data_IF_498301484259
#
_entry.id   IF_498301484259
#
_cell.length_a   1.000
_cell.length_b   1.000
_cell.length_c   1.000
_cell.angle_alpha   90.00
_cell.angle_beta   90.00
_cell.angle_gamma   90.00
#
_symmetry.space_group_name_H-M   'P 1'
#
loop_
_entity.id
_entity.type
_entity.pdbx_description
1 polymer ?
#
# COMPACT_ATOMS: atom_id res chain seq x y z
N UNK A 1 22.58 -26.15 -12.50
CA UNK A 1 21.20 -26.18 -12.27
C UNK A 1 21.05 -26.70 -10.85
N UNK A 2 22.05 -27.02 -9.57
CA UNK A 2 22.18 -27.42 -8.32
C UNK A 2 21.05 -26.28 -7.73
N UNK A 3 21.39 -25.23 -8.23
CA UNK A 3 20.98 -23.84 -7.32
C UNK A 3 19.70 -23.98 -6.34
N UNK A 4 18.24 -24.88 -7.56
CA UNK A 4 16.83 -24.97 -6.90
C UNK A 4 16.32 -25.67 -6.15
N UNK A 5 17.75 -26.71 -5.84
CA UNK A 5 17.33 -27.72 -4.81
C UNK A 5 17.12 -27.74 -3.15
N UNK A 6 17.87 -26.67 -3.26
CA UNK A 6 18.28 -26.25 -1.92
C UNK A 6 17.62 -24.48 -1.57
N UNK A 7 16.80 -24.08 -2.45
CA UNK A 7 16.75 -22.67 -1.78
C UNK A 7 15.34 -22.85 -0.71
N UNK A 8 15.17 -21.69 0.04
CA UNK A 8 16.04 -21.52 1.22
C UNK A 8 16.45 -22.37 1.61
N UNK A 9 18.20 -22.22 2.09
CA UNK A 9 18.87 -23.03 3.10
C UNK A 9 19.08 -22.21 4.33
N UNK A 10 18.95 -20.99 4.64
CA UNK A 10 18.80 -20.16 5.27
C UNK A 10 17.32 -19.08 5.67
N UNK A 11 17.71 -18.20 6.30
CA UNK A 11 16.52 -17.39 6.55
C UNK A 11 16.51 -16.21 5.45
N UNK A 12 15.45 -15.54 5.13
CA UNK A 12 15.17 -14.62 3.84
C UNK A 12 14.48 -13.52 4.20
N UNK A 13 14.90 -12.14 4.25
CA UNK A 13 15.19 -10.99 4.55
C UNK A 13 13.66 -10.16 3.76
N UNK A 14 12.85 -10.42 4.27
CA UNK A 14 11.60 -9.43 3.37
C UNK A 14 11.96 -8.25 3.95
N UNK A 15 11.75 -6.84 3.14
CA UNK A 15 12.33 -5.35 3.33
C UNK A 15 10.43 -5.04 3.24
N UNK A 16 10.09 -4.13 4.45
CA UNK A 16 8.91 -3.37 4.04
C UNK A 16 9.01 -2.01 4.24
N UNK A 17 9.03 -1.20 2.91
CA UNK A 17 9.92 0.13 3.17
C UNK A 17 9.15 0.97 4.04
N UNK A 18 8.26 0.38 5.44
CA UNK A 18 7.59 1.69 6.09
C UNK A 18 7.74 1.12 7.37
N UNK A 19 7.51 2.01 8.44
CA UNK A 19 7.30 1.90 9.66
C UNK A 19 6.67 0.76 9.94
N UNK A 20 6.82 -0.02 11.55
CA UNK A 20 5.89 -1.24 11.58
C UNK A 20 4.40 -0.56 11.81
N UNK A 21 3.49 -1.86 12.01
CA UNK A 21 2.11 -1.11 12.54
C UNK A 21 1.28 -1.03 11.08
N UNK A 22 1.25 -0.24 9.77
CA UNK A 22 1.02 -0.39 8.95
C UNK A 22 0.37 -1.42 8.21
N UNK A 23 -0.86 -1.36 7.10
CA UNK A 23 -1.15 -2.07 6.07
C UNK A 23 0.28 -3.51 5.85
N UNK A 24 0.77 -2.31 5.13
CA UNK A 24 2.25 -2.91 4.39
C UNK A 24 2.96 -4.31 5.67
N UNK A 25 3.32 -3.67 6.83
CA UNK A 25 3.74 -4.84 7.84
C UNK A 25 2.93 -5.50 7.92
N UNK A 26 1.53 -5.58 8.30
CA UNK A 26 0.73 -6.80 9.31
C UNK A 26 0.43 -7.91 7.64
N UNK A 27 0.42 -7.19 6.70
CA UNK A 27 0.61 -8.09 5.33
C UNK A 27 1.69 -8.80 5.07
N UNK A 28 2.63 -8.41 5.48
CA UNK A 28 4.09 -9.11 4.79
C UNK A 28 4.32 -10.10 6.00
N UNK A 29 4.05 -9.79 7.69
CA UNK A 29 3.66 -10.72 8.64
C UNK A 29 3.23 -12.05 8.53
N UNK A 30 1.81 -11.57 7.91
CA UNK A 30 0.45 -12.93 7.50
C UNK A 30 1.31 -13.72 7.02
N UNK A 31 1.47 -13.25 5.09
CA UNK A 31 2.22 -13.96 4.13
C UNK A 31 4.16 -14.33 4.69
N UNK A 32 4.41 -13.67 5.26
CA UNK A 32 5.94 -13.81 5.89
C UNK A 32 5.87 -15.15 6.49
N UNK A 33 5.00 -15.16 7.61
CA UNK A 33 4.17 -16.39 8.46
C UNK A 33 4.09 -18.07 7.93
N UNK A 34 3.53 -17.87 6.71
CA UNK A 34 3.24 -18.75 5.65
C UNK A 34 4.29 -19.16 4.85
N UNK A 35 5.03 -18.64 4.72
CA UNK A 35 6.33 -18.74 3.50
C UNK A 35 7.28 -19.54 4.57
N UNK A 36 7.36 -19.06 5.84
CA UNK A 36 8.76 -19.58 6.34
C UNK A 36 7.90 -21.08 6.81
N UNK A 37 7.12 -21.29 6.98
CA UNK A 37 6.61 -22.46 6.98
C UNK A 37 6.50 -23.66 5.82
N UNK A 38 5.93 -22.99 5.14
CA UNK A 38 5.95 -23.80 3.90
C UNK A 38 7.44 -24.05 2.77
N UNK A 39 8.54 -22.95 3.17
CA UNK A 39 9.93 -23.34 2.33
C UNK A 39 10.62 -23.28 3.36
N UNK A 40 10.29 -23.78 5.25
CA UNK A 40 11.06 -24.33 5.79
C UNK A 40 12.21 -23.23 6.28
N UNK A 41 12.36 -22.38 6.06
CA UNK A 41 13.47 -21.28 6.73
C UNK A 41 12.70 -19.99 7.08
N UNK A 42 12.85 -19.07 7.61
CA UNK A 42 12.23 -17.82 8.33
C UNK A 42 12.59 -16.95 7.09
N UNK A 43 10.91 -16.20 7.20
CA UNK A 43 11.32 -14.67 6.19
C UNK A 43 10.76 -14.19 8.00
N UNK A 44 11.93 -13.16 7.97
CA UNK A 44 12.38 -12.05 8.73
C UNK A 44 12.07 -10.50 8.54
N UNK A 45 10.89 -10.41 8.81
CA UNK A 45 10.34 -9.11 7.80
C UNK A 45 11.08 -7.52 8.63
N UNK A 46 11.92 -7.04 8.13
CA UNK A 46 12.86 -5.93 8.44
C UNK A 46 11.81 -4.59 7.53
N UNK A 47 11.32 -3.50 8.64
CA UNK A 47 11.12 -2.25 8.33
C UNK A 47 12.30 -1.30 8.11
N UNK A 48 12.41 -1.40 6.88
CA UNK A 48 12.75 -0.01 6.52
C UNK A 48 12.66 1.45 5.83
N UNK A 49 12.15 2.53 6.74
CA UNK A 49 11.21 3.33 6.57
C UNK A 49 11.93 4.73 6.01
N UNK A 50 11.20 5.53 5.26
CA UNK A 50 12.37 6.61 4.52
C UNK A 50 11.64 7.12 3.69
N UNK A 51 11.47 8.97 2.70
CA UNK A 51 11.20 9.11 1.72
C UNK A 51 9.78 8.06 0.60
N UNK A 52 8.82 7.95 1.76
CA UNK A 52 7.68 7.54 0.82
C UNK A 52 7.99 6.06 0.80
N UNK A 53 8.75 5.31 1.36
CA UNK A 53 9.17 3.98 1.05
C UNK A 53 10.72 3.84 0.01
N UNK A 54 10.91 4.91 -0.55
CA UNK A 54 11.97 4.57 -1.76
C UNK A 54 13.41 4.40 -1.10
N UNK A 55 13.78 4.48 0.11
CA UNK A 55 14.38 4.54 1.32
C UNK A 55 14.90 2.49 0.55
N UNK A 56 14.07 2.25 1.71
CA UNK A 56 13.60 0.79 1.77
C UNK A 56 14.03 -0.18 0.40
N UNK A 57 12.84 0.48 -0.68
CA UNK A 57 13.28 0.12 -2.11
C UNK A 57 14.30 0.07 -2.55
N UNK A 58 14.90 1.42 -2.48
CA UNK A 58 16.62 1.53 -2.81
C UNK A 58 17.79 0.26 -2.22
N UNK A 59 17.50 -0.18 -1.10
CA UNK A 59 18.23 -1.21 -0.24
C UNK A 59 17.84 -2.24 -0.51
N UNK A 60 16.32 -2.69 -0.91
CA UNK A 60 16.37 -3.82 -1.52
C UNK A 60 16.71 -4.15 -3.31
N UNK A 61 16.77 -3.42 -3.80
CA UNK A 61 17.11 -3.50 -5.27
C UNK A 61 18.95 -3.44 -5.15
N UNK A 62 19.31 -3.14 -4.30
CA UNK A 62 20.75 -2.90 -4.09
C UNK A 62 21.25 -3.95 -3.53
N UNK A 63 20.46 -4.69 -3.07
CA UNK A 63 20.76 -6.23 -2.23
C UNK A 63 21.51 -7.61 -3.41
N UNK A 64 21.95 -8.60 -3.10
CA UNK A 64 22.31 -9.53 -3.97
C UNK A 64 21.19 -10.41 -4.36
N UNK A 65 21.00 -10.40 -5.73
CA UNK A 65 20.03 -11.01 -6.27
C UNK A 65 20.41 -12.88 -6.08
N UNK A 66 20.26 -13.31 -5.08
CA UNK A 66 20.51 -14.30 -4.83
C UNK A 66 19.01 -15.06 -3.75
N UNK A 67 17.96 -14.09 -3.98
CA UNK A 67 16.58 -14.79 -3.28
C UNK A 67 16.64 -14.72 -1.81
N UNK A 68 17.57 -14.00 -1.21
CA UNK A 68 17.74 -13.83 0.23
C UNK A 68 17.00 -12.46 1.10
N UNK A 69 17.07 -11.37 -0.15
CA UNK A 69 16.71 -10.27 0.17
C UNK A 69 15.53 -10.04 -0.84
N UNK A 70 13.99 -9.89 -0.60
CA UNK A 70 12.88 -9.54 -1.13
C UNK A 70 12.26 -8.47 -1.10
N UNK A 71 11.18 -7.91 -1.17
CA UNK A 71 10.69 -6.68 -0.84
C UNK A 71 9.11 -6.71 -0.62
N UNK A 72 8.36 -6.21 0.15
CA UNK A 72 6.87 -5.86 -0.18
C UNK A 72 7.27 -4.54 -1.45
N UNK A 73 7.19 -4.57 -2.39
CA UNK A 73 6.35 -3.42 -3.07
C UNK A 73 4.95 -2.99 -2.78
N UNK A 74 4.73 -2.02 -3.51
CA UNK A 74 3.22 -0.97 -3.44
C UNK A 74 3.15 -0.51 -4.42
N UNK A 75 2.08 0.46 -4.79
CA UNK A 75 1.76 1.35 -5.31
C UNK A 75 2.44 2.31 -5.26
N UNK A 76 2.48 2.72 -4.44
CA UNK A 76 3.38 4.41 -4.33
C UNK A 76 4.68 4.25 -4.43
N UNK A 77 5.48 2.77 -4.46
CA UNK A 77 7.01 3.05 -4.45
C UNK A 77 7.12 2.35 -5.84
N UNK A 78 6.00 1.83 -6.11
CA UNK A 78 6.58 0.78 -7.51
C UNK A 78 5.70 1.38 -8.70
N UNK A 79 4.91 2.66 -8.59
CA UNK A 79 4.65 3.07 -9.67
C UNK A 79 4.36 4.65 -9.06
N UNK A 80 3.73 5.43 -8.32
CA UNK A 80 3.48 6.63 -7.99
C UNK A 80 5.06 7.88 -7.98
N UNK A 81 6.06 6.96 -6.98
CA UNK A 81 7.46 7.29 -6.71
C UNK A 81 7.93 7.67 -8.28
N UNK A 82 7.72 7.33 -9.37
CA UNK A 82 8.20 7.25 -10.51
C UNK A 82 8.08 8.94 -10.79
N UNK A 83 7.11 9.69 -11.31
CA UNK A 83 6.88 10.41 -11.50
C UNK A 83 6.28 11.43 -10.17
N UNK A 84 7.00 10.70 -8.80
CA UNK A 84 7.29 12.50 -8.03
C UNK A 84 8.37 12.55 -7.44
N UNK A 85 9.66 11.34 -7.71
CA UNK A 85 10.74 11.35 -7.55
C UNK A 85 11.52 12.00 -9.16
N UNK A 86 12.40 13.11 -9.54
CA UNK A 86 12.97 13.11 -10.36
C UNK A 86 14.34 12.30 -10.38
N UNK A 87 14.90 11.92 -9.66
CA UNK A 87 16.35 11.26 -9.09
C UNK A 87 15.72 10.16 -8.75
N UNK A 88 14.76 9.38 -8.87
CA UNK A 88 14.52 8.13 -8.31
C UNK A 88 15.27 7.17 -8.78
N UNK A 89 16.18 6.35 -7.67
CA UNK A 89 17.77 5.70 -7.60
C UNK A 89 16.77 4.30 -8.01
N UNK A 90 16.03 4.07 -8.29
CA UNK A 90 15.32 2.57 -9.23
C UNK A 90 14.49 3.07 -9.92
N UNK A 91 14.40 2.15 -10.80
CA UNK A 91 13.25 1.78 -12.04
C UNK A 91 12.63 0.74 -11.59
N UNK A 92 10.93 0.59 -11.29
CA UNK A 92 10.19 -0.53 -10.76
C UNK A 92 10.25 -1.49 -11.84
N UNK A 93 10.19 -0.95 -13.27
CA UNK A 93 9.68 -2.32 -13.87
C UNK A 93 11.03 -2.91 -14.46
N UNK A 94 12.34 -2.48 -14.75
CA UNK A 94 13.93 -2.91 -14.85
C UNK A 94 14.89 -3.49 -13.65
N UNK A 95 14.60 -2.99 -12.90
CA UNK A 95 15.90 -3.28 -11.40
C UNK A 95 15.11 -4.20 -10.18
N UNK A 96 13.74 -4.63 -10.93
CA UNK A 96 13.27 -5.98 -10.02
C UNK A 96 12.85 -7.01 -11.03
N UNK A 97 13.10 -8.25 -10.10
CA UNK A 97 11.80 -9.02 -10.29
C UNK A 97 10.78 -9.56 -9.82
N UNK A 98 9.62 -9.35 -10.39
CA UNK A 98 8.47 -9.76 -10.03
C UNK A 98 8.05 -10.88 -9.37
N UNK A 99 7.54 -11.33 -8.34
CA UNK A 99 6.97 -12.66 -7.71
C UNK A 99 5.73 -12.68 -7.61
N UNK A 100 4.92 -11.68 -7.25
CA UNK A 100 3.35 -12.25 -7.56
C UNK A 100 2.91 -11.03 -6.36
N UNK A 101 1.46 -10.43 -7.12
CA UNK A 101 0.68 -9.76 -6.02
C UNK A 101 0.17 -10.54 -4.71
N UNK A 102 -0.24 -10.41 -3.80
CA UNK A 102 0.13 -10.22 -2.40
C UNK A 102 -1.79 -9.91 -2.18
N UNK A 103 -1.99 -8.71 -2.45
CA UNK A 103 -3.23 -8.09 -1.52
C UNK A 103 -4.02 -6.90 -2.71
N UNK A 104 -5.14 -6.55 -2.95
CA UNK A 104 -5.42 -5.20 -3.44
C UNK A 104 -5.84 -4.72 -1.92
N UNK A 105 -5.84 -3.50 -1.94
CA UNK A 105 -6.31 -2.62 -0.82
C UNK A 105 -7.11 -1.82 -1.25
N UNK A 106 -8.38 -1.89 -0.90
CA UNK A 106 -9.49 -0.63 -1.60
C UNK A 106 -9.04 0.37 -0.18
N UNK A 107 -9.12 1.52 -0.28
CA UNK A 107 -9.13 3.14 -0.35
C UNK A 107 -10.01 3.38 0.85
N UNK A 108 -10.32 3.75 2.08
CA UNK A 108 -11.17 4.39 2.54
C UNK A 108 -10.41 6.21 3.24
N UNK A 109 -11.76 6.86 2.75
CA UNK A 109 -11.30 8.14 3.38
C UNK A 109 -11.42 8.00 5.29
N UNK A 110 -10.49 8.17 5.86
CA UNK A 110 -11.01 8.77 7.21
C UNK A 110 -10.40 9.92 8.18
N UNK A 111 -11.18 10.28 9.10
CA UNK A 111 -10.99 11.21 9.99
C UNK A 111 -11.11 11.05 11.24
N UNK A 112 -10.46 12.07 12.15
CA UNK A 112 -10.31 11.82 13.41
C UNK A 112 -11.71 12.09 13.89
N UNK A 113 -12.36 10.83 15.28
CA UNK A 113 -13.95 10.76 15.83
C UNK A 113 -14.22 12.25 15.84
N UNK A 114 -13.86 13.18 16.04
CA UNK A 114 -14.84 14.42 16.92
C UNK A 114 -14.51 15.33 15.36
N UNK A 115 -14.05 14.88 13.85
CA UNK A 115 -14.22 16.06 12.74
C UNK A 115 -15.57 16.42 12.84
N UNK A 116 -15.33 17.83 12.28
CA UNK A 116 -16.95 18.53 12.41
C UNK A 116 -17.86 18.20 11.04
N UNK A 117 -17.91 16.91 10.80
CA UNK A 117 -18.80 16.32 9.47
C UNK A 117 -19.18 15.22 9.46
N UNK A 118 -20.70 14.43 9.40
CA UNK A 118 -21.02 13.50 9.05
C UNK A 118 -20.96 12.58 8.13
N UNK A 119 -20.69 13.06 7.28
CA UNK A 119 -20.67 12.24 6.02
C UNK A 119 -19.78 12.98 4.73
N UNK A 120 -19.68 12.40 3.80
CA UNK A 120 -18.71 12.90 2.21
C UNK A 120 -18.75 14.39 2.07
N UNK A 121 -20.47 14.43 1.88
CA UNK A 121 -20.53 15.91 1.37
C UNK A 121 -20.50 16.88 2.51
N UNK A 122 -20.48 16.51 3.75
CA UNK A 122 -20.59 17.65 4.77
C UNK A 122 -18.70 17.76 4.77
N UNK A 123 -18.17 16.54 4.34
CA UNK A 123 -16.55 16.71 5.12
C UNK A 123 -16.06 18.02 4.04
N UNK A 124 -16.44 17.10 3.02
CA UNK A 124 -15.75 18.30 1.20
C UNK A 124 -16.52 19.88 1.70
N UNK A 125 -17.76 19.97 1.89
CA UNK A 125 -18.32 21.48 2.44
C UNK A 125 -17.06 22.15 3.53
N UNK A 126 -17.09 21.01 4.47
CA UNK A 126 -15.61 21.69 5.24
C UNK A 126 -14.51 22.15 5.25
N UNK A 127 -14.19 20.98 4.33
CA UNK A 127 -12.53 21.31 3.56
C UNK A 127 -12.82 22.63 2.64
N UNK A 128 -13.96 22.90 2.00
CA UNK A 128 -13.68 23.97 1.31
C UNK A 128 -13.57 25.27 2.05
N UNK A 129 -14.47 25.13 2.96
CA UNK A 129 -14.25 26.35 4.09
C UNK A 129 -13.13 26.70 4.44
N UNK A 130 -12.36 25.42 5.12
CA UNK A 130 -11.58 25.89 6.45
C UNK A 130 -10.48 25.21 6.12
N UNK A 131 -10.06 24.89 4.46
CA UNK A 131 -8.46 24.02 3.70
C UNK A 131 -7.22 24.37 4.48
N UNK A 132 -7.12 25.82 4.93
CA UNK A 132 -5.78 26.08 5.59
C UNK A 132 -5.47 26.27 7.05
N UNK A 133 -6.52 25.59 7.41
CA UNK A 133 -6.17 25.31 9.00
C UNK A 133 -6.61 23.85 8.88
N UNK A 134 -6.91 22.95 7.86
CA UNK A 134 -7.13 21.20 8.07
C UNK A 134 -5.52 20.70 8.03
N UNK A 135 -5.43 19.79 8.59
CA UNK A 135 -3.93 19.35 8.62
C UNK A 135 -4.41 17.46 7.83
N UNK A 136 -3.73 17.16 6.55
CA UNK A 136 -3.98 15.58 6.18
C UNK A 136 -2.82 14.55 6.64
N UNK A 137 -3.14 13.73 7.25
CA UNK A 137 -2.26 12.81 7.31
C UNK A 137 -1.26 11.80 6.20
N UNK A 138 0.03 11.43 6.08
CA UNK A 138 0.18 10.61 4.93
C UNK A 138 1.53 9.72 5.22
N UNK A 139 1.78 8.48 4.56
CA UNK A 139 2.67 7.65 4.97
C UNK A 139 4.42 8.13 4.36
N UNK A 140 4.17 9.47 4.33
CA UNK A 140 5.50 9.78 3.15
C UNK A 140 5.07 10.49 2.38
N UNK A 141 5.53 11.40 1.20
CA UNK A 141 5.42 11.85 -0.14
C UNK A 141 6.21 10.29 -1.29
N UNK A 142 4.82 10.45 -2.08
CA UNK A 142 4.97 9.23 -3.18
C UNK A 142 4.17 8.06 -2.48
N UNK A 143 3.85 8.13 -1.10
CA UNK A 143 3.30 6.48 -0.48
C UNK A 143 1.65 7.06 -0.82
N UNK A 144 0.85 6.17 -0.93
CA UNK A 144 -0.34 5.25 -1.32
C UNK A 144 -1.20 6.79 -0.90
N UNK A 145 -1.34 6.70 0.46
CA UNK A 145 -2.18 7.89 1.36
C UNK A 145 -1.87 9.04 0.92
N UNK A 146 -0.62 9.53 0.34
CA UNK A 146 -0.91 11.05 -0.48
C UNK A 146 -0.82 11.02 -1.58
N UNK A 147 -1.03 10.15 -2.69
CA UNK A 147 -1.33 9.80 -4.32
C UNK A 147 -2.67 10.24 -3.87
N UNK A 148 -3.31 9.68 -2.81
CA UNK A 148 -4.78 9.19 -3.04
C UNK A 148 -5.54 10.39 -2.69
N UNK A 149 -5.20 11.27 -1.36
CA UNK A 149 -5.04 12.59 -0.86
C UNK A 149 -5.38 13.72 -1.77
N UNK A 150 -3.90 13.33 -2.36
CA UNK A 150 -3.84 14.32 -4.04
C UNK A 150 -5.27 14.31 -4.76
N UNK A 151 -5.48 12.84 -5.08
CA UNK A 151 -6.28 12.81 -6.12
C UNK A 151 -7.74 13.35 -5.37
N UNK A 152 -7.82 13.75 -4.34
CA UNK A 152 -9.19 13.86 -3.46
C UNK A 152 -9.11 15.37 -3.33
N UNK A 153 -7.70 16.02 -3.17
CA UNK A 153 -7.67 17.32 -3.43
C UNK A 153 -8.23 18.12 -4.64
N UNK A 154 -7.95 17.65 -5.70
CA UNK A 154 -7.45 18.20 -7.07
C UNK A 154 -8.89 18.11 -7.31
N UNK A 155 -9.77 16.98 -6.91
CA UNK A 155 -11.18 17.19 -7.10
C UNK A 155 -12.05 17.82 -6.70
N UNK A 156 -11.38 18.27 -5.57
CA UNK A 156 -12.80 19.10 -4.72
C UNK A 156 -11.95 20.39 -4.80
N UNK A 157 -11.04 20.65 -5.44
CA UNK A 157 -10.61 22.10 -5.93
C UNK A 157 -9.84 22.58 -4.14
N UNK A 158 -8.94 21.84 -3.46
CA UNK A 158 -8.79 22.28 -2.01
C UNK A 158 -7.32 21.92 -2.06
N UNK A 159 -6.37 22.54 -0.84
CA UNK A 159 -5.00 22.28 -0.97
C UNK A 159 -4.65 22.68 0.75
N UNK A 160 -5.58 21.68 1.66
CA UNK A 160 -5.05 21.61 2.97
C UNK A 160 -3.46 21.10 3.15
N UNK A 161 -3.41 21.64 4.18
CA UNK A 161 -1.51 21.01 5.05
C UNK A 161 -1.43 19.87 5.08
N UNK A 162 -0.43 19.46 4.31
CA UNK A 162 -0.32 17.59 4.42
C UNK A 162 1.33 17.57 5.56
N UNK A 163 0.73 16.20 6.27
CA UNK A 163 1.97 15.82 7.54
C UNK A 163 2.31 15.08 7.45
N UNK A 164 3.70 14.73 6.78
CA UNK A 164 4.29 13.37 6.78
C UNK A 164 4.82 12.59 7.90
N UNK A 165 4.30 11.48 7.51
CA UNK A 165 4.80 10.11 8.45
C UNK A 165 5.87 8.75 8.14
N UNK A 166 6.45 8.44 8.52
CA UNK A 166 7.73 6.99 8.30
C UNK A 166 6.36 6.13 8.33
N UNK A 167 5.36 6.19 7.81
CA UNK A 167 4.30 4.95 6.96
C UNK A 167 2.71 4.88 8.31
N UNK A 168 2.30 4.55 7.47
CA UNK A 168 0.38 4.49 7.90
C UNK A 168 0.03 4.39 9.48
N UNK A 169 1.32 3.47 10.50
CA UNK A 169 0.56 3.39 11.58
C UNK A 169 1.22 4.44 12.22
N UNK A 170 2.36 5.25 12.43
CA UNK A 170 2.36 6.46 12.86
C UNK A 170 1.29 7.46 12.46
N UNK A 171 0.59 7.57 11.28
CA UNK A 171 -0.01 8.36 10.82
C UNK A 171 -1.31 8.42 11.66
N UNK A 172 -1.62 6.74 11.11
CA UNK A 172 -2.96 6.51 12.13
C UNK A 172 -2.76 7.05 13.63
N UNK A 173 -1.78 6.80 14.31
CA UNK A 173 -1.78 7.05 15.63
C UNK A 173 -1.67 8.44 15.83
N UNK A 174 -1.72 9.53 15.07
CA UNK A 174 -1.56 10.70 15.13
C UNK A 174 -3.36 11.33 14.83
N UNK A 175 -3.57 10.26 13.82
CA UNK A 175 -5.40 10.84 13.60
C UNK A 175 -5.88 10.34 14.82
N UNK A 176 -5.77 9.62 15.19
CA UNK A 176 -6.64 8.94 16.77
C UNK A 176 -6.02 9.96 17.61
N UNK A 177 -4.92 10.43 18.15
CA UNK A 177 -4.30 11.66 19.10
C UNK A 177 -4.66 12.98 18.54
N UNK A 178 -5.32 13.12 17.90
CA UNK A 178 -6.20 14.30 17.51
C UNK A 178 -5.06 15.71 16.64
N UNK A 179 -3.77 15.05 16.17
CA UNK A 179 -2.34 15.85 15.84
C UNK A 179 -2.85 16.39 14.06
N UNK A 180 -3.68 15.74 13.39
CA UNK A 180 -4.30 15.52 12.44
C UNK A 180 -5.52 15.02 12.04
N UNK A 181 -6.34 15.99 10.72
CA UNK A 181 -7.61 15.77 10.89
C UNK A 181 -8.16 14.80 10.13
N UNK A 182 -7.78 14.50 9.33
CA UNK A 182 -7.92 12.87 8.28
C UNK A 182 -6.85 12.19 7.48
N UNK A 183 -6.44 11.15 7.03
CA UNK A 183 -5.97 10.42 6.20
C UNK A 183 -6.71 9.74 4.75
N UNK A 184 -6.51 9.56 3.77
CA UNK A 184 -6.57 8.25 2.76
C UNK A 184 -6.09 7.62 2.89
N UNK A 185 -6.19 6.10 3.57
CA UNK A 185 -5.46 5.21 3.59
C UNK A 185 -6.13 4.13 3.38
N UNK A 186 -5.24 3.15 3.44
CA UNK A 186 -6.33 1.38 2.97
C UNK A 186 -6.74 1.12 4.35
N UNK A 187 -7.57 0.17 4.03
CA UNK A 187 -8.59 0.17 4.71
C UNK A 187 -8.26 -1.08 5.73
N UNK A 188 -7.00 -1.96 5.36
CA UNK A 188 -6.71 -2.79 6.89
C UNK A 188 -5.41 -1.83 8.15
N UNK A 189 -5.35 -0.51 7.56
CA UNK A 189 -5.08 0.65 8.65
C UNK A 189 -5.93 1.43 9.52
N UNK A 190 -7.37 1.33 9.05
CA UNK A 190 -8.15 1.66 9.91
C UNK A 190 -10.10 1.17 10.12
N UNK A 191 -9.79 -0.24 9.55
CA UNK A 191 -11.23 -0.80 9.67
C UNK A 191 -11.30 -1.56 11.53
N UNK A 192 -10.28 -1.79 12.32
CA UNK A 192 -10.94 -1.94 13.64
C UNK A 192 -10.98 -0.26 14.37
N UNK A 193 -10.33 0.40 13.95
CA UNK A 193 -10.81 2.26 14.53
C UNK A 193 -12.19 2.55 14.12
N UNK A 194 -12.85 2.33 12.52
CA UNK A 194 -13.87 2.46 12.04
C UNK A 194 -14.90 1.39 13.25
N UNK A 195 -15.01 0.18 12.66
CA UNK A 195 -15.93 -0.49 13.79
C UNK A 195 -15.63 0.01 15.13
N UNK A 196 -14.66 0.16 15.72
CA UNK A 196 -14.61 0.78 17.24
C UNK A 196 -15.27 1.85 17.28
N UNK A 197 -15.81 3.08 16.28
CA UNK A 197 -16.20 4.25 16.47
C UNK A 197 -14.82 4.97 17.35
N UNK A 198 -13.82 4.39 16.81
CA UNK A 198 -12.93 5.82 17.28
C UNK A 198 -12.21 6.62 16.13
N UNK A 199 -12.47 6.52 15.13
CA UNK A 199 -12.19 7.01 13.64
C UNK A 199 -13.79 7.18 12.88
N UNK A 200 -14.03 8.01 12.00
CA UNK A 200 -14.69 8.08 10.83
C UNK A 200 -14.72 7.87 9.62
N UNK A 201 -15.44 7.08 9.30
CA UNK A 201 -15.01 6.96 7.93
C UNK A 201 -16.24 7.35 6.76
N UNK A 202 -15.89 7.90 5.66
CA UNK A 202 -16.67 8.64 4.77
C UNK A 202 -16.68 8.23 3.50
N UNK A 203 -15.63 7.74 2.77
CA UNK A 203 -15.75 6.73 1.14
C UNK A 203 -15.21 6.01 0.84
N UNK A 204 -15.42 4.90 0.85
CA UNK A 204 -14.26 3.88 -0.35
C UNK A 204 -14.24 3.94 -1.97
N UNK A 205 -13.16 4.09 -1.86
CA UNK A 205 -12.50 4.17 -3.51
C UNK A 205 -12.85 2.78 -4.28
N UNK A 206 -13.48 2.10 -4.06
CA UNK A 206 -13.64 0.97 -4.85
C UNK A 206 -15.40 1.12 -5.94
N UNK A 207 -15.29 -0.07 -6.67
CA UNK A 207 -17.09 0.22 -6.77
C UNK A 207 -18.06 -0.38 -5.81
N UNK A 208 -17.75 -1.80 -4.93
CA UNK A 208 -18.55 -2.19 -4.13
C UNK A 208 -17.81 -1.75 -2.95
N UNK A 209 -18.67 -1.75 -1.53
CA UNK A 209 -18.70 -1.53 0.04
C UNK A 209 -17.78 -2.86 0.38
N UNK A 210 -17.24 -2.37 1.27
CA UNK A 210 -16.00 -3.37 1.91
C UNK A 210 -16.77 -4.06 3.06
N UNK A 211 -16.89 -5.83 2.90
CA UNK A 211 -17.67 -6.54 3.80
C UNK A 211 -17.59 -6.28 5.18
N UNK A 212 -16.32 -5.69 5.44
CA UNK A 212 -15.80 -5.40 6.79
C UNK A 212 -16.05 -3.97 7.53
N UNK A 213 -16.46 -3.08 6.62
CA UNK A 213 -17.28 -1.55 7.24
C UNK A 213 -18.21 -1.27 6.62
N UNK A 214 -18.77 -2.11 6.52
CA UNK A 214 -20.46 -1.99 5.36
C UNK A 214 -21.18 -0.73 5.38
N UNK A 215 -21.07 0.12 6.84
CA UNK A 215 -21.58 1.29 7.34
C UNK A 215 -21.18 2.23 5.83
N UNK A 216 -19.74 2.24 5.56
CA UNK A 216 -19.04 2.80 4.57
C UNK A 216 -19.58 3.29 3.52
N UNK A 217 -20.09 4.09 2.66
CA UNK A 217 -20.17 3.87 1.27
C UNK A 217 -19.43 3.90 0.46
N UNK A 218 -19.26 3.62 -0.98
CA UNK A 218 -18.59 3.73 -2.34
C UNK A 218 -18.87 5.35 -2.25
N UNK A 219 -17.70 5.56 -2.87
CA UNK A 219 -16.79 7.50 -3.17
C UNK A 219 -18.49 7.58 -4.46
N UNK A 220 -18.76 7.01 -5.42
CA UNK A 220 -19.74 6.84 -6.36
C UNK A 220 -21.20 6.98 -5.39
N UNK A 221 -21.42 6.06 -4.48
CA UNK A 221 -22.28 6.28 -3.59
C UNK A 221 -22.81 7.32 -2.66
N UNK A 222 -21.73 7.83 -2.54
CA UNK A 222 -21.58 9.32 -1.59
C UNK A 222 -20.94 10.19 -2.71
N UNK A 223 -21.92 10.05 -4.16
CA UNK A 223 -22.16 11.70 -5.04
C UNK A 223 -20.78 11.66 -5.66
N UNK A 224 -19.19 10.92 -5.45
CA UNK A 224 -17.48 11.37 -5.75
C UNK A 224 -17.62 9.81 -7.24
N UNK A 225 -18.28 9.65 -8.08
CA UNK A 225 -17.35 8.99 -9.16
C UNK A 225 -15.99 8.62 -9.30
N UNK A 226 -15.76 10.01 -9.43
CA UNK A 226 -14.32 10.53 -10.17
C UNK A 226 -13.04 9.93 -8.63
N UNK A 227 -13.02 9.95 -7.55
CA UNK A 227 -12.64 9.34 -6.42
C UNK A 227 -12.62 7.77 -6.25
N UNK A 228 -11.68 7.26 -7.36
CA UNK A 228 -11.49 6.11 -7.62
C UNK A 228 -9.91 5.68 -7.37
N UNK A 229 -9.29 5.23 -6.51
CA UNK A 229 -8.11 4.75 -5.96
C UNK A 229 -8.25 3.16 -5.37
N UNK A 230 -7.27 2.55 -5.98
CA UNK A 230 -6.91 1.34 -5.22
C UNK A 230 -5.89 1.22 -5.26
N UNK A 231 -5.06 0.65 -4.09
CA UNK A 231 -3.84 0.24 -3.67
C UNK A 231 -3.68 -0.97 -3.95
N UNK A 232 -2.63 -1.72 -4.07
CA UNK A 232 -1.97 -3.54 -3.64
C UNK A 232 -0.44 -3.05 -3.33
N UNK A 233 -0.35 -4.76 -3.08
CA UNK A 233 0.82 -4.72 -2.23
C UNK A 233 1.18 -6.65 -2.93
N UNK A 234 2.83 -6.39 -3.26
CA UNK A 234 3.31 -7.69 -4.16
C UNK A 234 4.92 -7.54 -3.37
N UNK A 235 5.26 -8.83 -3.70
CA UNK A 235 6.63 -9.57 -3.85
C UNK A 235 8.12 -9.15 -4.54
N UNK A 236 8.44 -8.70 -4.30
CA UNK A 236 9.92 -8.09 -5.37
C UNK A 236 10.97 -9.10 -4.81
N UNK A 237 12.19 -9.62 -5.83
CA UNK A 237 13.37 -9.43 -5.81
C UNK A 237 14.13 -8.65 -6.34
N UNK A 238 15.19 -8.42 -6.12
CA UNK A 238 16.37 -7.69 -7.10
C UNK A 238 16.47 -8.79 -8.60
N UNK A 239 16.57 -6.99 -9.41
CA UNK A 239 16.69 -7.62 -10.86
C UNK A 239 18.06 -9.13 -10.70
N UNK A 240 18.07 -9.28 -11.95
CA UNK A 240 18.64 -11.04 -12.44
C UNK A 240 18.86 -12.02 -10.85
N UNK A 241 17.95 -11.75 -10.18
CA UNK A 241 17.56 -13.48 -8.95
C UNK A 241 17.31 -14.27 -10.22
N UNK A 242 17.84 -15.65 -10.20
CA UNK A 242 17.49 -16.49 -10.60
C UNK A 242 16.27 -16.67 -10.91
N UNK A 243 15.65 -17.15 -11.96
CA UNK A 243 14.68 -17.72 -12.45
C UNK A 243 13.49 -19.06 -11.35
N UNK A 244 14.64 -20.02 -11.15
CA UNK A 244 13.69 -21.02 -10.42
C UNK A 244 13.52 -21.19 -8.98
N UNK A 245 14.29 -19.34 -8.70
CA UNK A 245 14.17 -18.87 -6.82
C UNK A 245 12.96 -18.27 -7.62
N UNK A 246 12.48 -17.23 -8.01
CA UNK A 246 11.57 -16.81 -8.56
C UNK A 246 10.51 -17.63 -8.34
N UNK A 247 10.29 -18.66 -9.15
CA UNK A 247 9.32 -19.93 -9.69
C UNK A 247 9.39 -20.05 -8.00
N UNK A 248 10.15 -20.71 -7.47
CA UNK A 248 9.85 -21.11 -5.90
C UNK A 248 8.92 -20.13 -4.97
N UNK A 249 9.42 -18.91 -4.74
CA UNK A 249 9.04 -18.11 -4.28
C UNK A 249 7.71 -17.36 -4.69
N UNK A 250 7.12 -17.24 -6.24
CA UNK A 250 5.60 -17.39 -6.52
C UNK A 250 4.94 -18.84 -6.65
N UNK A 251 5.96 -19.63 -6.75
CA UNK A 251 4.86 -20.91 -6.05
C UNK A 251 4.19 -20.87 -4.62
N UNK A 252 5.19 -20.68 -3.93
CA UNK A 252 4.87 -20.56 -2.64
C UNK A 252 3.59 -19.26 -2.15
N UNK A 253 3.61 -18.16 -2.60
CA UNK A 253 3.01 -17.23 -2.44
C UNK A 253 1.22 -17.61 -3.08
N UNK A 254 1.78 -18.25 -4.05
CA UNK A 254 0.42 -18.90 -4.97
C UNK A 254 -0.32 -19.60 -3.81
N UNK A 255 0.38 -20.41 -3.53
CA UNK A 255 -0.19 -21.82 -2.51
C UNK A 255 -0.71 -20.86 -0.89
N UNK A 256 -0.24 -19.65 -0.34
CA UNK A 256 -0.20 -18.79 0.88
C UNK A 256 -1.90 -18.67 0.49
N UNK A 257 -1.72 -17.69 -0.65
CA UNK A 257 -3.05 -16.86 -1.47
C UNK A 257 -4.43 -17.98 -1.42
N UNK A 258 -4.11 -19.19 -1.25
CA UNK A 258 -4.96 -20.50 -1.04
C UNK A 258 -5.23 -20.65 0.15
N UNK A 259 -4.71 -20.89 1.07
CA UNK A 259 -3.80 -21.36 2.37
C UNK A 259 -5.41 -20.38 3.26
N UNK A 260 -6.68 -21.11 3.96
CA UNK A 260 -7.18 -20.69 4.37
C UNK A 260 -7.39 -19.82 5.77
N UNK A 261 -6.33 -20.12 6.46
CA UNK A 261 -5.63 -19.22 7.56
C UNK A 261 -5.29 -17.65 6.81
N UNK A 262 -4.48 -17.45 6.08
CA UNK A 262 -4.04 -16.44 4.88
C UNK A 262 -5.10 -15.52 4.64
N UNK A 263 -6.08 -16.30 4.02
CA UNK A 263 -7.36 -15.56 3.35
C UNK A 263 -8.06 -15.19 4.32
N UNK A 264 -8.43 -15.98 5.35
CA UNK A 264 -9.35 -15.26 6.62
C UNK A 264 -8.49 -14.00 6.92
N UNK A 265 -7.34 -14.29 7.35
CA UNK A 265 -6.55 -13.22 8.24
C UNK A 265 -6.58 -11.75 7.14
N UNK A 266 -6.50 -11.78 5.96
CA UNK A 266 -6.65 -10.70 5.13
C UNK A 266 -7.92 -10.16 4.77
N UNK A 267 -8.69 -11.10 4.57
CA UNK A 267 -10.26 -10.76 4.54
C UNK A 267 -10.59 -10.19 5.62
N UNK A 268 -10.24 -10.51 6.45
CA UNK A 268 -10.59 -9.71 7.85
C UNK A 268 -10.47 -8.07 7.85
N UNK A 269 -9.15 -8.28 7.82
CA UNK A 269 -8.29 -6.99 7.43
C UNK A 269 -8.91 -5.78 6.24
N UNK A 270 -9.83 -6.36 5.46
CA UNK A 270 -10.83 -6.00 4.23
C UNK A 270 -9.74 -5.74 3.20
N UNK A 271 -8.81 -6.75 2.95
CA UNK A 271 -7.65 -7.14 1.92
C UNK A 271 -8.53 -7.44 0.71
N UNK A 272 -8.25 -7.40 0.01
CA UNK A 272 -9.17 -8.27 -1.93
C UNK A 272 -7.34 -9.23 -1.98
N UNK A 273 -8.13 -10.50 -2.00
CA UNK A 273 -7.59 -11.61 -3.06
C UNK A 273 -7.56 -11.65 -4.12
N UNK A 274 -6.26 -11.54 -5.13
CA UNK A 274 -6.17 -11.68 -6.50
C UNK A 274 -6.84 -12.62 -7.07
N UNK A 275 -7.34 -12.71 -8.01
CA UNK A 275 -7.55 -14.26 -8.54
C UNK A 275 -6.77 -14.69 -9.07
N UNK A 276 -7.01 -15.72 -9.21
CA UNK A 276 -5.27 -16.46 -9.92
C UNK A 276 -4.87 -16.24 -11.20
N UNK A 277 -5.99 -15.54 -11.85
CA UNK A 277 -5.51 -14.93 -13.40
C UNK A 277 -4.64 -13.76 -12.87
N UNK A 278 -4.65 -13.25 -11.85
CA UNK A 278 -3.71 -12.07 -11.54
C UNK A 278 -2.96 -12.10 -10.42
N UNK A 279 -2.55 -13.16 -10.18
CA UNK A 279 -0.98 -13.50 -9.70
C UNK A 279 -0.02 -13.83 -10.56
N UNK A 280 1.07 -14.07 -9.72
CA UNK A 280 2.22 -14.59 -10.36
C UNK A 280 3.33 -13.31 -11.00
N UNK A 281 4.52 -13.78 -11.05
CA UNK A 281 5.38 -12.66 -11.81
C UNK A 281 4.62 -12.09 -13.39
N UNK A 282 4.08 -12.42 -13.99
CA UNK A 282 4.10 -11.96 -15.10
C UNK A 282 2.45 -10.51 -14.95
N UNK A 283 1.86 -11.48 -14.04
CA UNK A 283 0.50 -10.68 -13.57
C UNK A 283 0.78 -9.48 -13.22
N UNK A 284 1.66 -9.29 -11.84
CA UNK A 284 2.46 -8.52 -11.44
C UNK A 284 2.77 -7.04 -12.02
N UNK A 285 4.41 -7.71 -13.08
CA UNK A 285 4.86 -6.95 -13.91
C UNK A 285 4.17 -5.70 -14.97
N UNK A 286 2.76 -6.80 -15.19
CA UNK A 286 2.02 -6.14 -16.16
C UNK A 286 1.28 -4.87 -15.40
N UNK A 287 0.51 -5.30 -14.18
CA UNK A 287 0.12 -3.89 -12.86
C UNK A 287 0.66 -2.65 -13.05
N UNK A 288 2.30 -3.43 -12.59
CA UNK A 288 3.09 -2.33 -12.34
C UNK A 288 3.59 -1.15 -13.69
N UNK A 289 3.49 -1.45 -14.72
CA UNK A 289 3.17 -0.33 -16.23
C UNK A 289 2.10 -0.39 -16.23
N UNK A 290 1.35 -0.58 -16.25
CA UNK A 290 -0.27 -0.02 -16.15
C UNK A 290 -0.46 1.21 -15.00
N UNK A 291 0.04 0.74 -13.68
CA UNK A 291 -0.10 1.64 -12.52
C UNK A 291 0.87 2.80 -12.90
N UNK A 292 1.79 2.69 -13.52
CA UNK A 292 2.72 3.50 -13.47
C UNK A 292 2.42 4.71 -14.71
N UNK A 293 1.50 4.01 -15.70
CA UNK A 293 1.32 4.59 -16.66
C UNK A 293 -0.47 5.66 -16.51
N UNK A 294 -1.30 4.98 -15.16
CA UNK A 294 -2.33 5.70 -14.40
C UNK A 294 -2.03 6.74 -14.02
N UNK A 295 -1.06 6.80 -12.61
CA UNK A 295 -0.74 7.28 -12.01
C UNK A 295 0.27 8.81 -12.29
N UNK A 296 1.60 8.39 -13.59
CA UNK A 296 1.90 9.49 -13.83
C UNK A 296 1.16 10.76 -14.17
N UNK A 297 0.56 10.85 -14.63
CA UNK A 297 -0.30 11.83 -15.60
C UNK A 297 -1.30 12.32 -14.24
N UNK A 298 -1.92 11.98 -13.42
CA UNK A 298 -2.53 12.28 -11.97
C UNK A 298 -1.72 13.31 -11.30
N UNK A 299 -0.32 12.51 -11.18
CA UNK A 299 0.58 13.13 -9.89
C UNK A 299 0.92 14.79 -10.99
N UNK A 300 1.84 14.55 -11.87
CA UNK A 300 1.78 15.51 -13.07
C UNK A 300 0.83 16.96 -13.00
N UNK A 301 -0.68 16.46 -12.97
CA UNK A 301 -1.28 17.33 -12.72
C UNK A 301 -1.25 18.15 -11.38
N UNK A 302 -1.63 17.55 -10.60
CA UNK A 302 -1.06 17.64 -8.75
C UNK A 302 0.10 18.88 -8.65
N UNK A 303 0.76 19.28 -9.65
CA UNK A 303 1.90 19.77 -9.78
C UNK A 303 2.82 19.77 -7.93
N UNK A 304 3.31 18.77 -7.88
CA UNK A 304 3.52 18.58 -6.21
C UNK A 304 5.45 18.79 -6.67
N UNK A 305 5.75 19.66 -5.78
CA UNK A 305 7.44 20.09 -5.56
C UNK A 305 7.94 18.75 -4.71
N UNK A 306 9.00 18.43 -4.84
CA UNK A 306 9.22 17.15 -4.00
C UNK A 306 10.61 18.62 -3.91
N UNK A 307 11.15 18.44 -2.39
CA UNK A 307 11.99 19.35 -2.26
C UNK A 307 13.20 18.16 -1.79
#
# INVERSE_FOLDING_TARGET
>A
MAWAQGYPARPVTLIVPFAPGGASDVIARIVGEYLSRSLGQQFVIENVAGAGGTTGTTRAMRANPNGYTIQLGQMGTHAAAVALYPNLAYRPESDFEPIGMIAGLPIVLTARKDFPSNDLHEFILYLKANAGTVNVAHAGVGSITHATCLLLHSLIGVQPTFVPFNGAGPAMNALLGGQVDYICNAIPDAVSHIQGGTAKGYAITTAERSPTIPSVPTSKEAGMPGFDASAWNGLFAPKDTPKPVIDRLAGALDKALDDENVRNRLSELGCEIPAKSSRGPHALAALVTREIARWTPIIKAANIKIE
#
